data_IF_059402245471
#
_entry.id   IF_059402245471
#
_cell.length_a   1.000
_cell.length_b   1.000
_cell.length_c   1.000
_cell.angle_alpha   90.00
_cell.angle_beta   90.00
_cell.angle_gamma   90.00
#
_symmetry.space_group_name_H-M   'P 1'
#
loop_
_entity.id
_entity.type
_entity.pdbx_description
1 polymer ?
#
# COMPACT_ATOMS: atom_id res chain seq x y z
N UNK A 1 10.59 -10.51 -43.25
CA UNK A 1 10.99 -11.62 -41.74
C UNK A 1 11.61 -10.36 -40.60
N UNK A 2 12.71 -9.34 -41.32
CA UNK A 2 13.09 -8.43 -40.13
C UNK A 2 11.83 -7.50 -39.51
N UNK A 3 10.87 -7.42 -40.47
CA UNK A 3 9.45 -6.59 -39.49
C UNK A 3 8.56 -7.60 -38.52
N UNK A 4 8.65 -8.85 -38.50
CA UNK A 4 7.86 -9.78 -37.56
C UNK A 4 8.71 -9.93 -36.48
N UNK A 5 10.24 -10.06 -36.76
CA UNK A 5 11.18 -10.68 -35.77
C UNK A 5 10.93 -9.30 -34.99
N UNK A 6 10.76 -7.79 -35.20
CA UNK A 6 10.75 -6.84 -34.19
C UNK A 6 9.43 -6.98 -33.46
N UNK A 7 8.23 -6.93 -34.14
CA UNK A 7 7.10 -7.16 -33.42
C UNK A 7 7.00 -8.49 -32.66
N UNK A 8 7.85 -9.55 -32.75
CA UNK A 8 8.00 -10.50 -31.53
C UNK A 8 8.91 -10.28 -30.23
N UNK A 9 9.54 -8.95 -30.70
CA UNK A 9 10.43 -9.17 -29.55
C UNK A 9 9.71 -7.94 -28.81
N UNK A 10 9.25 -6.94 -29.36
CA UNK A 10 8.46 -5.78 -28.94
C UNK A 10 7.23 -6.80 -27.59
N UNK A 11 6.80 -7.37 -28.41
CA UNK A 11 5.60 -8.59 -27.75
C UNK A 11 6.30 -9.09 -26.38
N UNK A 12 7.52 -9.56 -26.48
CA UNK A 12 8.42 -10.36 -25.45
C UNK A 12 8.60 -9.41 -24.18
N UNK A 13 9.11 -8.68 -24.78
CA UNK A 13 9.56 -7.10 -23.88
C UNK A 13 8.27 -6.64 -22.78
N UNK A 14 6.88 -6.35 -23.54
CA UNK A 14 5.84 -6.13 -22.72
C UNK A 14 5.49 -7.70 -21.58
N UNK A 15 5.93 -8.70 -21.92
CA UNK A 15 5.24 -9.50 -21.21
C UNK A 15 6.12 -10.30 -19.62
N UNK A 16 7.12 -9.32 -20.00
CA UNK A 16 8.42 -9.41 -18.79
C UNK A 16 8.15 -8.88 -17.69
N UNK A 17 7.63 -7.29 -17.63
CA UNK A 17 7.12 -6.37 -17.40
C UNK A 17 6.13 -6.49 -16.45
N UNK A 18 4.92 -7.99 -16.51
CA UNK A 18 3.95 -7.80 -15.84
C UNK A 18 4.11 -8.67 -14.64
N UNK A 19 4.02 -8.35 -13.23
CA UNK A 19 3.76 -9.11 -11.95
C UNK A 19 2.09 -9.74 -11.51
N UNK A 20 2.14 -10.33 -10.93
CA UNK A 20 0.93 -10.95 -10.84
C UNK A 20 0.77 -10.67 -9.16
N UNK A 21 -0.39 -9.65 -8.57
CA UNK A 21 -0.28 -9.63 -7.42
C UNK A 21 -0.78 -10.38 -6.20
N UNK A 22 -0.63 -10.63 -5.36
CA UNK A 22 -0.80 -11.75 -4.05
C UNK A 22 -2.18 -11.68 -3.78
N UNK A 23 -2.81 -12.80 -3.68
CA UNK A 23 -4.27 -12.72 -2.74
C UNK A 23 -5.33 -12.83 -4.16
N UNK A 24 -5.09 -11.71 -4.89
CA UNK A 24 -6.58 -11.70 -5.74
C UNK A 24 -5.93 -12.00 -7.52
N UNK A 25 -4.46 -11.99 -7.92
CA UNK A 25 -4.24 -12.91 -8.72
C UNK A 25 -3.79 -11.18 -9.95
N UNK A 26 -4.34 -10.79 -9.56
CA UNK A 26 -4.43 -9.47 -10.80
C UNK A 26 -3.25 -9.25 -11.59
N UNK A 27 -2.63 -8.79 -12.72
CA UNK A 27 -2.04 -8.56 -13.23
C UNK A 27 -1.33 -7.22 -13.53
N UNK A 28 -0.44 -6.56 -13.39
CA UNK A 28 -0.09 -5.25 -13.04
C UNK A 28 0.98 -5.07 -13.44
N UNK A 29 1.43 -3.69 -13.82
CA UNK A 29 2.89 -3.17 -14.68
C UNK A 29 4.07 -3.00 -13.68
N UNK A 30 4.83 -3.47 -14.05
CA UNK A 30 6.37 -3.74 -13.39
C UNK A 30 7.07 -3.11 -13.35
N UNK A 31 7.63 -1.92 -14.24
CA UNK A 31 8.98 -1.51 -14.78
C UNK A 31 9.89 -1.17 -14.08
N UNK A 32 9.72 -1.39 -12.54
CA UNK A 32 10.76 -0.79 -11.59
C UNK A 32 11.57 -2.58 -10.94
N UNK A 33 12.54 -2.64 -11.04
CA UNK A 33 12.93 -3.66 -10.02
C UNK A 33 12.69 -3.33 -8.28
N UNK A 34 12.28 -4.47 -7.92
CA UNK A 34 11.30 -4.59 -6.32
C UNK A 34 12.41 -3.88 -5.71
N UNK A 35 13.83 -4.11 -5.73
CA UNK A 35 15.19 -3.91 -5.04
C UNK A 35 15.08 -2.46 -5.68
N UNK A 36 14.93 -1.44 -6.37
CA UNK A 36 15.29 -0.48 -6.44
C UNK A 36 13.86 0.07 -5.74
N UNK A 37 12.51 0.01 -6.23
CA UNK A 37 11.70 0.47 -4.67
C UNK A 37 12.05 0.27 -3.33
N UNK A 38 12.41 -0.46 -3.13
CA UNK A 38 12.72 -0.62 -1.81
C UNK A 38 14.05 -0.04 -1.14
N UNK A 39 15.24 0.32 -2.15
CA UNK A 39 16.28 1.06 -1.64
C UNK A 39 15.53 2.57 -1.75
N UNK A 40 14.35 3.00 -2.64
CA UNK A 40 14.34 4.16 -2.56
C UNK A 40 13.24 4.28 -1.52
N UNK A 41 12.20 3.57 -1.25
CA UNK A 41 11.39 3.75 -0.29
C UNK A 41 12.04 3.74 1.59
N UNK A 42 13.06 2.76 1.31
CA UNK A 42 13.87 2.85 2.84
C UNK A 42 14.95 4.41 2.88
N UNK A 43 15.26 4.84 1.84
CA UNK A 43 15.64 6.12 1.63
C UNK A 43 14.47 7.31 2.05
N UNK A 44 13.45 7.46 2.17
CA UNK A 44 12.61 8.34 1.82
C UNK A 44 11.99 7.74 3.82
N UNK A 45 11.53 6.62 3.76
CA UNK A 45 10.97 6.19 5.59
C UNK A 45 12.38 6.92 5.91
N UNK A 46 13.98 6.71 6.18
CA UNK A 46 14.67 7.12 6.70
C UNK A 46 14.54 8.73 7.44
N UNK A 47 13.91 9.27 6.18
CA UNK A 47 14.27 11.02 5.87
C UNK A 47 12.87 11.37 6.79
N UNK A 48 12.14 11.09 6.33
CA UNK A 48 10.35 11.45 7.24
C UNK A 48 10.88 11.40 8.72
N UNK A 49 12.11 9.27 9.09
CA UNK A 49 11.78 9.38 10.40
C UNK A 49 12.74 10.29 10.97
N UNK A 50 13.50 10.96 10.59
CA UNK A 50 14.62 11.94 10.79
C UNK A 50 13.84 13.84 11.48
N UNK A 51 12.59 13.65 10.97
CA UNK A 51 11.85 15.08 10.88
C UNK A 51 10.35 14.43 11.98
N UNK A 52 9.59 13.23 12.04
CA UNK A 52 8.48 13.01 12.36
C UNK A 52 8.86 12.87 13.94
N UNK A 53 7.97 13.27 14.66
CA UNK A 53 7.84 12.93 15.99
C UNK A 53 7.44 11.67 16.75
N UNK A 54 8.28 11.34 17.43
CA UNK A 54 7.64 9.89 17.66
C UNK A 54 6.37 10.39 19.07
N UNK A 55 5.24 9.27 18.82
CA UNK A 55 4.52 9.49 19.68
C UNK A 55 5.02 9.01 21.44
N UNK A 56 4.37 10.30 22.55
CA UNK A 56 4.96 9.97 23.50
C UNK A 56 3.76 9.09 24.10
N UNK A 57 2.40 8.57 23.55
CA UNK A 57 1.20 7.72 24.45
C UNK A 57 2.18 6.44 24.21
N UNK A 58 2.21 6.00 25.32
CA UNK A 58 2.97 4.16 25.12
C UNK A 58 1.80 3.53 25.13
N UNK A 59 0.46 3.89 25.50
CA UNK A 59 -0.53 2.87 25.42
C UNK A 59 -0.98 3.05 23.35
N UNK A 60 -1.16 3.63 22.98
CA UNK A 60 -1.62 3.70 21.63
C UNK A 60 -0.09 3.13 20.43
N UNK A 61 0.82 3.29 21.22
CA UNK A 61 2.43 2.72 19.92
C UNK A 61 2.32 1.46 20.71
N UNK A 62 1.85 1.09 21.55
CA UNK A 62 1.64 -0.37 21.89
C UNK A 62 1.06 -1.49 21.33
N UNK A 63 0.01 -0.64 20.88
CA UNK A 63 -1.30 -1.12 20.30
C UNK A 63 -1.32 -0.88 18.80
N UNK A 64 -0.59 -0.05 18.01
CA UNK A 64 -0.03 -0.17 17.05
C UNK A 64 0.83 -0.80 17.06
N UNK A 65 1.79 -1.71 17.31
CA UNK A 65 2.67 -2.90 17.19
C UNK A 65 1.97 -3.56 17.16
N UNK A 66 1.03 -3.90 18.53
CA UNK A 66 0.57 -5.53 18.54
C UNK A 66 -0.42 -5.65 17.28
N UNK A 67 -1.36 -4.73 17.49
CA UNK A 67 -1.98 -5.26 15.93
C UNK A 67 -1.40 -4.65 14.71
N UNK A 68 -0.28 -4.29 14.10
CA UNK A 68 0.58 -4.49 13.08
C UNK A 68 1.43 -5.53 13.00
N UNK A 69 1.79 -6.20 14.14
CA UNK A 69 2.43 -7.58 14.24
C UNK A 69 1.78 -8.90 14.05
N UNK A 70 -0.11 -8.45 14.53
CA UNK A 70 -0.53 -9.69 14.09
C UNK A 70 -0.92 -10.03 12.58
N UNK A 71 -1.22 -8.43 11.84
CA UNK A 71 -1.71 -8.62 10.54
C UNK A 71 -0.06 -8.97 9.27
N UNK A 72 1.56 -8.44 10.10
CA UNK A 72 2.77 -8.35 9.37
C UNK A 72 2.74 -10.38 9.37
N UNK A 73 2.51 -11.02 10.86
CA UNK A 73 2.19 -12.07 10.86
C UNK A 73 1.18 -12.97 9.75
N UNK A 74 0.40 -12.62 9.96
CA UNK A 74 -0.68 -13.61 8.99
C UNK A 74 -0.62 -13.03 7.37
N UNK A 75 0.17 -11.67 6.99
CA UNK A 75 0.45 -11.32 5.82
C UNK A 75 1.60 -12.82 5.44
N UNK A 76 2.64 -13.04 6.59
CA UNK A 76 4.06 -13.73 6.02
C UNK A 76 3.49 -15.04 5.73
N UNK A 77 2.53 -15.64 6.61
CA UNK A 77 1.91 -16.71 6.49
C UNK A 77 1.03 -17.12 5.51
N UNK A 78 0.20 -16.44 4.97
CA UNK A 78 0.02 -15.78 3.71
C UNK A 78 0.77 -16.05 2.46
N UNK A 79 1.73 -15.52 2.31
CA UNK A 79 2.53 -15.66 1.74
C UNK A 79 3.48 -16.72 1.26
N UNK A 80 3.84 -17.77 2.43
CA UNK A 80 4.94 -18.44 2.52
C UNK A 80 3.45 -19.70 1.85
N UNK A 81 2.03 -20.02 2.67
CA UNK A 81 1.34 -20.98 2.42
C UNK A 81 1.06 -21.30 0.79
N UNK A 82 1.20 -19.62 0.18
CA UNK A 82 0.84 -19.76 -1.25
C UNK A 82 2.39 -19.77 -2.42
N UNK A 83 3.80 -20.26 -1.95
CA UNK A 83 4.65 -20.66 -2.67
C UNK A 83 5.29 -19.34 -3.29
N UNK A 84 5.21 -18.16 -1.84
CA UNK A 84 5.83 -16.32 -2.26
C UNK A 84 7.13 -16.32 -1.35
N UNK A 85 7.22 -17.28 -0.68
CA UNK A 85 8.70 -17.32 0.43
C UNK A 85 9.55 -16.14 0.30
N UNK A 86 9.98 -15.80 -1.10
CA UNK A 86 10.74 -14.66 -1.68
C UNK A 86 10.27 -13.63 -1.60
N UNK A 87 9.06 -13.55 -1.56
CA UNK A 87 8.34 -12.21 -1.24
C UNK A 87 8.36 -11.59 0.74
N UNK A 88 8.36 -13.00 1.14
CA UNK A 88 8.85 -12.33 2.59
C UNK A 88 10.21 -11.93 2.84
N UNK A 89 10.84 -11.86 2.07
CA UNK A 89 12.37 -11.49 2.51
C UNK A 89 12.53 -9.71 1.98
N UNK A 90 11.12 -9.76 1.29
CA UNK A 90 11.47 -7.84 1.28
C UNK A 90 11.09 -7.15 2.12
N UNK A 91 10.27 -7.65 3.39
CA UNK A 91 9.79 -7.15 4.89
C UNK A 91 10.54 -6.94 5.84
N UNK A 92 10.90 -5.73 6.17
CA UNK A 92 11.62 -5.73 7.71
C UNK A 92 10.68 -5.04 8.41
N UNK A 93 9.53 -5.37 8.90
CA UNK A 93 7.72 -5.21 9.89
C UNK A 93 9.06 -3.81 10.43
N UNK A 94 8.07 -2.64 10.84
CA UNK A 94 8.21 -1.64 11.55
C UNK A 94 7.14 -0.88 11.54
N UNK A 95 6.67 -0.21 13.05
CA UNK A 95 5.26 0.24 13.44
C UNK A 95 5.76 1.33 14.11
N UNK A 96 5.64 2.76 13.93
CA UNK A 96 5.39 3.77 14.65
C UNK A 96 4.27 4.50 14.81
N UNK A 97 4.17 5.21 15.63
CA UNK A 97 2.86 6.08 16.14
C UNK A 97 4.02 7.59 15.96
N UNK A 98 2.90 8.44 15.04
CA UNK A 98 4.12 9.63 15.31
C UNK A 98 2.95 10.93 15.82
N UNK A 99 3.27 11.70 16.32
CA UNK A 99 2.30 12.99 16.78
C UNK A 99 2.17 13.93 15.73
N UNK A 100 0.90 13.44 15.40
CA UNK A 100 0.45 14.27 14.07
C UNK A 100 -0.90 14.75 14.17
N UNK A 101 -1.88 15.64 14.47
CA UNK A 101 -3.30 15.64 14.23
C UNK A 101 -3.90 15.24 12.68
N UNK A 102 -3.40 15.13 12.11
CA UNK A 102 -3.60 14.70 10.39
C UNK A 102 -3.98 13.31 10.86
N UNK A 103 -5.48 13.11 10.31
CA UNK A 103 -5.88 12.04 9.51
C UNK A 103 -5.14 11.24 8.95
N UNK A 104 -4.39 10.26 9.52
CA UNK A 104 -3.36 9.69 8.53
C UNK A 104 -2.55 8.62 8.47
N UNK A 105 -2.97 7.67 7.96
CA UNK A 105 -1.92 6.47 8.29
C UNK A 105 -0.97 6.04 7.21
N UNK A 106 -0.29 5.29 6.79
CA UNK A 106 0.98 4.74 5.69
C UNK A 106 1.82 3.63 5.65
N UNK A 107 1.65 2.79 4.48
CA UNK A 107 2.80 1.51 4.83
C UNK A 107 3.81 1.69 3.59
N UNK A 108 4.73 2.21 3.66
CA UNK A 108 5.98 1.97 2.37
C UNK A 108 6.44 0.88 2.19
N UNK A 109 6.58 0.15 1.08
CA UNK A 109 7.52 -0.77 0.93
C UNK A 109 8.62 -1.62 1.46
N UNK A 110 8.37 -2.69 1.90
CA UNK A 110 9.62 -2.87 3.03
C UNK A 110 8.96 -2.73 4.48
N UNK A 111 7.91 -2.81 4.42
CA UNK A 111 6.69 -2.74 5.49
C UNK A 111 7.20 -1.81 6.92
N UNK A 112 7.54 -0.65 6.40
CA UNK A 112 7.73 0.58 7.17
C UNK A 112 6.04 1.24 7.44
N UNK A 113 5.46 0.80 8.57
CA UNK A 113 4.26 1.39 8.95
C UNK A 113 4.33 2.82 9.49
N UNK A 114 3.42 3.96 9.38
CA UNK A 114 3.33 5.12 10.12
C UNK A 114 1.92 5.15 10.41
N UNK A 115 1.78 5.26 11.84
CA UNK A 115 0.35 6.26 12.02
C UNK A 115 0.07 6.97 12.21
N UNK A 116 -0.61 7.86 12.03
CA UNK A 116 -0.89 9.22 13.12
C UNK A 116 -1.62 9.42 14.32
N UNK A 117 -1.23 10.09 15.40
CA UNK A 117 -2.22 10.05 16.63
C UNK A 117 -3.71 11.00 16.44
N UNK A 118 -3.81 11.61 15.22
CA UNK A 118 -4.53 12.23 14.67
C UNK A 118 -6.25 10.44 14.36
N UNK A 119 -5.43 9.93 13.54
CA UNK A 119 -6.60 9.00 13.01
C UNK A 119 -6.83 7.82 14.38
N UNK A 120 -5.81 7.97 15.34
CA UNK A 120 -6.19 7.24 15.91
C UNK A 120 -7.56 7.49 17.07
N UNK A 121 -7.65 8.93 17.05
CA UNK A 121 -8.93 9.37 17.44
C UNK A 121 -10.36 8.77 17.05
N UNK A 122 -10.09 8.23 15.60
CA UNK A 122 -11.82 7.73 14.95
C UNK A 122 -11.25 6.33 15.48
N UNK A 123 -11.03 5.76 16.52
CA UNK A 123 -11.01 4.21 16.39
C UNK A 123 -10.90 4.02 17.87
N UNK A 124 -11.73 3.10 18.21
CA UNK A 124 -12.35 2.42 19.47
C UNK A 124 -12.17 0.95 19.95
N UNK A 125 -11.61 0.10 18.84
CA UNK A 125 -11.02 -0.79 18.91
C UNK A 125 -9.75 -1.70 18.10
N UNK A 126 -9.53 -2.25 18.45
CA UNK A 126 -8.22 -3.45 18.04
C UNK A 126 -8.52 -3.56 16.21
N UNK A 127 -9.94 -4.10 16.07
CA UNK A 127 -10.71 -4.67 14.83
C UNK A 127 -10.73 -3.00 14.07
N UNK A 128 -10.60 -2.09 14.38
CA UNK A 128 -11.06 -0.99 13.49
C UNK A 128 -9.54 -0.49 13.08
N UNK A 129 -8.82 -0.52 14.29
CA UNK A 129 -7.01 -0.09 13.79
C UNK A 129 -6.64 -0.95 12.84
N UNK A 130 -6.56 -2.61 12.95
CA UNK A 130 -6.87 -3.32 11.69
C UNK A 130 -7.82 -3.41 10.57
N UNK A 131 -8.46 -2.82 10.17
CA UNK A 131 -9.05 -2.39 8.99
C UNK A 131 -7.98 -1.38 8.16
N UNK A 132 -7.47 -0.06 9.17
CA UNK A 132 -6.82 0.97 8.38
C UNK A 132 -5.00 0.06 8.23
N UNK A 133 -4.65 -1.02 8.96
CA UNK A 133 -3.30 -1.46 9.08
C UNK A 133 -3.62 -2.35 7.87
N UNK A 134 -4.16 -3.36 8.04
CA UNK A 134 -5.22 -4.58 6.87
C UNK A 134 -4.64 -3.75 5.24
N UNK A 135 -5.35 -2.23 4.98
CA UNK A 135 -5.76 -1.72 4.36
C UNK A 135 -3.82 -1.34 3.90
N UNK A 136 -3.34 -0.77 4.32
CA UNK A 136 -1.74 -0.54 4.04
C UNK A 136 -1.05 -1.17 4.14
N UNK A 137 -1.05 -2.58 4.56
CA UNK A 137 -0.09 -3.36 4.63
C UNK A 137 -0.82 -4.20 3.09
N UNK A 138 -2.03 -4.17 2.62
CA UNK A 138 -2.24 -4.86 1.32
C UNK A 138 -1.68 -3.55 0.32
N UNK A 139 -1.52 -2.54 0.75
CA UNK A 139 -0.88 -1.72 -0.32
C UNK A 139 0.16 -1.91 -0.70
N UNK A 140 1.35 -2.74 0.37
CA UNK A 140 2.51 -2.89 0.22
C UNK A 140 2.99 -4.11 -0.72
N UNK A 141 1.84 -5.19 0.25
CA UNK A 141 2.04 -6.69 -0.37
C UNK A 141 1.47 -6.36 -1.75
N UNK A 142 0.33 -5.59 -2.63
CA UNK A 142 0.22 -5.37 -3.59
C UNK A 142 0.99 -5.05 -4.18
N UNK A 143 1.98 -4.27 -4.41
CA UNK A 143 3.35 -3.64 -4.68
C UNK A 143 2.24 -2.42 -5.26
N UNK A 144 1.17 -1.57 -4.94
CA UNK A 144 0.66 -0.40 -5.99
C UNK A 144 1.79 0.96 -5.94
N UNK A 145 2.40 1.13 -4.96
CA UNK A 145 3.46 2.00 -5.40
C UNK A 145 4.35 1.88 -6.21
N UNK A 146 4.97 0.50 -6.50
CA UNK A 146 5.36 0.11 -7.83
C UNK A 146 4.52 0.23 -8.75
N UNK A 147 4.08 -0.21 -9.46
CA UNK A 147 2.66 -0.37 -10.33
C UNK A 147 2.73 1.75 -10.27
N UNK A 148 2.02 2.47 -9.22
CA UNK A 148 2.18 3.64 -9.85
C UNK A 148 3.77 4.49 -10.37
N UNK A 149 4.39 3.75 -9.39
CA UNK A 149 5.98 4.34 -10.34
C UNK A 149 5.90 3.82 -11.37
N UNK A 150 5.67 3.11 -12.21
CA UNK A 150 5.41 2.43 -12.97
C UNK A 150 5.02 3.16 -14.08
N UNK A 151 3.58 3.38 -13.69
CA UNK A 151 2.73 4.13 -14.81
C UNK A 151 3.28 5.67 -15.22
N UNK A 152 3.40 6.49 -13.83
CA UNK A 152 4.33 7.36 -13.73
C UNK A 152 5.97 7.39 -14.57
N UNK A 153 6.12 6.87 -14.58
CA UNK A 153 7.16 6.77 -15.72
C UNK A 153 6.98 6.46 -17.08
N UNK A 154 6.22 5.85 -17.09
CA UNK A 154 5.23 5.45 -18.33
C UNK A 154 4.52 6.64 -19.31
N UNK A 155 4.07 7.59 -18.10
CA UNK A 155 3.03 8.76 -18.81
C UNK A 155 4.35 9.90 -18.80
N UNK A 156 5.92 10.15 -17.99
CA UNK A 156 6.55 11.34 -18.37
C UNK A 156 7.76 10.35 -19.60
N UNK A 157 8.23 9.70 -19.94
CA UNK A 157 9.04 9.02 -20.80
C UNK A 157 8.96 8.29 -21.45
N UNK A 158 7.37 8.11 -21.79
CA UNK A 158 6.48 7.33 -23.33
C UNK A 158 7.31 6.35 -23.76
N UNK A 159 7.87 6.57 -25.03
CA UNK A 159 8.38 5.74 -25.98
C UNK A 159 9.84 5.36 -25.32
N UNK A 160 10.79 6.57 -24.81
CA UNK A 160 12.00 5.86 -23.91
C UNK A 160 12.20 4.62 -23.55
N UNK A 161 10.88 4.57 -22.45
CA UNK A 161 10.96 3.41 -22.01
C UNK A 161 10.50 2.07 -22.63
N UNK A 162 9.98 1.92 -24.07
CA UNK A 162 9.33 1.17 -24.88
C UNK A 162 10.82 0.66 -25.91
N UNK A 163 11.88 1.57 -25.39
CA UNK A 163 12.87 1.32 -26.18
C UNK A 163 14.14 0.93 -25.60
N UNK A 164 13.73 0.36 -23.78
CA UNK A 164 14.97 0.03 -23.13
C UNK A 164 16.21 0.77 -22.87
N UNK A 165 16.19 2.13 -22.66
CA UNK A 165 16.48 3.64 -22.81
C UNK A 165 16.83 3.53 -21.30
N UNK A 166 15.59 3.37 -20.62
CA UNK A 166 15.67 3.30 -18.94
C UNK A 166 16.64 1.89 -18.08
N UNK A 167 16.98 1.19 -18.72
CA UNK A 167 18.10 -0.07 -17.85
C UNK A 167 18.95 0.99 -17.89
N UNK A 168 19.64 1.10 -16.72
CA UNK A 168 20.22 1.88 -15.76
C UNK A 168 20.39 2.84 -15.17
N UNK A 169 19.00 3.88 -15.63
CA UNK A 169 18.63 5.19 -15.13
C UNK A 169 17.95 5.55 -13.94
N UNK A 170 19.14 5.11 -12.59
CA UNK A 170 18.59 5.16 -11.43
C UNK A 170 18.01 7.27 -11.26
N UNK A 171 18.72 8.07 -11.99
CA UNK A 171 18.09 8.77 -11.73
C UNK A 171 16.98 9.39 -11.82
N UNK A 172 16.30 8.61 -12.92
CA UNK A 172 15.11 8.56 -13.54
C UNK A 172 13.75 7.98 -12.30
N UNK A 173 13.92 7.08 -11.98
CA UNK A 173 13.57 6.26 -10.67
C UNK A 173 13.61 6.56 -9.73
N UNK A 174 15.08 7.43 -9.41
CA UNK A 174 14.64 8.24 -7.85
C UNK A 174 13.64 9.65 -8.03
N UNK A 175 13.78 10.18 -9.26
CA UNK A 175 13.12 11.46 -9.68
C UNK A 175 11.46 10.59 -9.51
N UNK A 176 10.69 10.19 -10.36
CA UNK A 176 9.87 9.95 -9.87
C UNK A 176 9.26 9.04 -8.34
N UNK A 177 10.36 8.12 -7.50
CA UNK A 177 10.02 8.18 -6.45
C UNK A 177 9.85 8.78 -5.11
N UNK A 178 10.54 10.01 -5.55
CA UNK A 178 10.19 11.28 -4.94
C UNK A 178 8.97 11.61 -4.95
N UNK A 179 8.45 11.68 -6.55
CA UNK A 179 7.16 12.09 -6.33
C UNK A 179 6.29 11.11 -5.86
N UNK A 180 6.54 9.86 -6.10
CA UNK A 180 5.46 9.19 -5.39
C UNK A 180 5.39 8.69 -4.02
N UNK A 181 6.53 9.00 -3.36
CA UNK A 181 6.82 8.76 -1.54
C UNK A 181 6.93 9.50 -0.89
N UNK A 182 6.75 10.89 -1.94
CA UNK A 182 6.54 12.76 -1.53
C UNK A 182 6.62 12.90 0.42
N UNK A 183 7.22 12.29 0.91
CA UNK A 183 7.03 12.73 2.64
C UNK A 183 7.66 13.62 2.94
N UNK A 184 8.70 14.54 2.39
CA UNK A 184 9.31 15.40 2.48
C UNK A 184 9.07 16.94 2.19
N UNK A 185 8.09 17.09 1.45
CA UNK A 185 8.21 18.46 1.11
C UNK A 185 6.55 18.97 1.83
N UNK A 186 6.46 19.35 2.48
CA UNK A 186 5.16 20.20 3.02
C UNK A 186 4.12 19.28 2.77
N UNK A 187 3.17 18.51 3.26
CA UNK A 187 2.34 17.61 3.15
C UNK A 187 1.42 17.34 2.11
N UNK A 188 1.91 15.93 1.87
CA UNK A 188 0.56 15.42 1.17
C UNK A 188 0.81 15.30 -0.61
N UNK A 189 2.04 15.90 -1.39
CA UNK A 189 1.67 14.99 -2.42
C UNK A 189 2.49 13.65 -2.92
N UNK A 190 1.93 12.62 -2.34
CA UNK A 190 1.70 11.14 -2.77
C UNK A 190 0.39 11.15 -4.00
N UNK A 191 0.87 10.70 -5.05
CA UNK A 191 -0.28 11.23 -6.51
C UNK A 191 -1.18 10.04 -5.36
N UNK A 192 -2.24 10.31 -5.18
CA UNK A 192 -3.80 9.34 -4.96
C UNK A 192 -3.57 8.51 -5.59
N UNK A 193 -3.73 7.35 -4.57
CA UNK A 193 -4.19 5.85 -5.60
C UNK A 193 -5.36 5.96 -6.37
N UNK A 194 -5.18 5.08 -7.52
CA UNK A 194 -6.21 4.60 -8.19
C UNK A 194 -7.31 4.08 -7.69
N UNK A 195 -8.38 4.26 -7.72
CA UNK A 195 -9.76 3.51 -7.28
C UNK A 195 -9.72 2.20 -7.27
N UNK A 196 -9.22 1.65 -8.25
CA UNK A 196 -8.98 -0.01 -8.65
C UNK A 196 -7.71 -0.36 -7.40
N UNK A 197 -6.68 0.03 -7.38
CA UNK A 197 -6.05 0.26 -6.40
C UNK A 197 -6.56 -0.14 -4.70
N UNK A 198 -7.59 0.99 -4.72
CA UNK A 198 -8.00 0.96 -3.48
C UNK A 198 -9.05 -0.03 -3.01
N UNK A 199 -9.84 -0.55 -3.95
CA UNK A 199 -10.46 -1.56 -3.83
C UNK A 199 -9.82 -2.90 -4.15
N UNK A 200 -8.71 -2.96 -4.40
CA UNK A 200 -7.97 -4.25 -4.01
C UNK A 200 -7.41 -4.39 -2.78
N UNK A 201 -6.81 -2.92 -2.03
CA UNK A 201 -6.53 -3.30 -0.80
C UNK A 201 -7.54 -3.13 0.34
N UNK A 202 -8.53 -2.97 -0.11
CA UNK A 202 -9.96 -3.08 1.16
C UNK A 202 -10.09 -4.35 1.02
N UNK A 203 -10.13 -4.99 -0.59
CA UNK A 203 -10.29 -6.65 0.00
C UNK A 203 -9.01 -7.41 0.26
N UNK A 204 -8.02 -7.28 0.01
CA UNK A 204 -6.91 -7.74 0.29
C UNK A 204 -6.60 -7.61 2.03
N UNK A 205 -6.86 -6.17 2.44
CA UNK A 205 -7.33 -5.90 4.19
C UNK A 205 -8.01 -6.59 4.94
N UNK A 206 -9.18 -6.91 4.18
CA UNK A 206 -10.05 -7.43 5.04
C UNK A 206 -9.89 -8.98 4.96
N UNK A 207 -9.30 -9.56 4.05
CA UNK A 207 -8.71 -10.99 3.72
C UNK A 207 -7.12 -10.83 5.14
N UNK A 208 -6.56 -10.20 5.20
CA UNK A 208 -5.08 -10.11 6.07
C UNK A 208 -5.81 -9.89 7.88
N UNK A 209 -6.90 -8.78 7.83
CA UNK A 209 -6.84 -8.48 8.85
C UNK A 209 -7.71 -10.02 9.64
N UNK A 210 -8.83 -10.03 8.92
CA UNK A 210 -9.52 -11.78 8.93
C UNK A 210 -8.72 -12.69 9.60
N UNK A 211 -7.41 -12.96 8.78
CA UNK A 211 -6.57 -14.38 9.45
C UNK A 211 -5.64 -13.87 10.23
N UNK A 212 -5.64 -12.32 10.52
CA UNK A 212 -4.69 -11.60 12.24
C UNK A 212 -5.81 -12.28 12.77
N UNK A 213 -7.22 -12.95 12.96
CA UNK A 213 -7.78 -13.07 13.90
C UNK A 213 -8.74 -11.64 14.19
N UNK A 214 -8.76 -10.66 13.73
CA UNK A 214 -9.77 -9.43 13.68
C UNK A 214 -11.04 -9.46 12.92
N UNK A 215 -12.21 -9.14 13.69
CA UNK A 215 -13.73 -8.60 13.57
C UNK A 215 -13.59 -7.85 12.21
N UNK A 216 -13.86 -8.20 10.67
CA UNK A 216 -14.00 -7.72 9.59
C UNK A 216 -15.00 -7.01 9.41
N UNK A 217 -15.97 -7.42 10.35
CA UNK A 217 -17.81 -6.88 10.17
C UNK A 217 -17.39 -5.38 10.54
N UNK A 218 -17.03 -4.79 11.02
CA UNK A 218 -16.39 -3.71 11.66
C UNK A 218 -15.80 -2.27 10.35
N UNK A 219 -15.51 -3.06 9.25
CA UNK A 219 -15.02 -2.44 8.02
C UNK A 219 -16.03 -1.65 8.14
N UNK A 220 -17.42 -2.12 7.48
CA UNK A 220 -18.14 -0.84 7.08
C UNK A 220 -18.36 0.12 7.91
N UNK A 221 -18.78 0.23 8.87
CA UNK A 221 -18.78 1.18 9.99
C UNK A 221 -17.98 2.34 9.98
N UNK A 222 -16.61 1.55 9.93
CA UNK A 222 -15.29 2.54 10.46
C UNK A 222 -15.25 3.01 8.78
N UNK A 223 -15.28 2.87 7.68
CA UNK A 223 -15.39 3.62 6.43
C UNK A 223 -16.35 4.37 6.16
N UNK A 224 -17.27 4.08 6.77
CA UNK A 224 -18.46 5.10 6.85
C UNK A 224 -17.94 6.47 7.78
N UNK A 225 -17.54 6.36 9.09
CA UNK A 225 -17.24 7.18 10.13
C UNK A 225 -16.05 7.60 9.56
N UNK A 226 -14.90 7.52 8.78
CA UNK A 226 -14.02 8.17 7.93
C UNK A 226 -14.57 9.21 7.15
N UNK A 227 -15.61 8.40 6.55
CA UNK A 227 -16.17 9.17 5.05
C UNK A 227 -17.07 10.65 5.54
N UNK A 228 -17.58 10.34 7.17
CA UNK A 228 -18.30 11.51 8.06
C UNK A 228 -17.57 12.53 8.64
N UNK A 229 -16.37 12.18 8.97
CA UNK A 229 -15.26 13.11 9.46
C UNK A 229 -15.07 14.34 8.88
N UNK A 230 -15.10 14.23 7.30
CA UNK A 230 -14.72 15.09 6.40
C UNK A 230 -15.50 16.39 6.60
N UNK A 231 -15.86 17.38 7.32
CA UNK A 231 -16.68 17.95 7.43
C UNK A 231 -16.25 19.31 6.87
N UNK A 232 -15.13 19.93 7.29
CA UNK A 232 -14.55 21.11 6.06
C UNK A 232 -13.06 21.30 5.70
N UNK A 233 -12.22 20.10 5.69
CA UNK A 233 -11.53 19.65 4.70
C UNK A 233 -11.52 18.02 4.62
N UNK A 234 -10.93 17.60 3.37
CA UNK A 234 -11.13 16.41 2.96
C UNK A 234 -9.38 15.66 4.49
N UNK A 235 -9.83 14.77 5.12
CA UNK A 235 -8.89 14.04 5.80
C UNK A 235 -7.67 13.63 4.41
N UNK A 236 -6.06 13.67 4.87
CA UNK A 236 -5.22 13.63 3.99
C UNK A 236 -5.12 12.19 3.66
N UNK A 237 -5.76 11.41 4.57
CA UNK A 237 -5.92 9.75 4.27
C UNK A 237 -7.04 9.70 3.12
N UNK A 238 -7.84 10.55 2.94
CA UNK A 238 -8.84 10.69 1.82
C UNK A 238 -8.33 10.83 1.01
N UNK A 239 -7.21 11.93 1.14
CA UNK A 239 -6.54 12.87 -0.27
C UNK A 239 -6.26 11.61 -1.32
N UNK A 240 -5.28 10.70 -0.38
CA UNK A 240 -4.40 9.80 -0.72
C UNK A 240 -5.24 8.56 -0.88
N UNK A 241 -5.57 8.57 -0.20
CA UNK A 241 -6.87 6.57 -0.47
C UNK A 241 -8.30 7.67 -0.62
N UNK A 242 -8.61 7.71 -1.90
CA UNK A 242 -10.06 8.30 -2.39
C UNK A 242 -11.01 7.06 -2.11
N UNK A 243 -12.10 8.02 -1.29
CA UNK A 243 -13.47 6.76 -1.06
C UNK A 243 -14.37 7.40 -1.83
N UNK A 244 -14.80 6.58 -1.99
CA UNK A 244 -16.40 6.52 -2.40
C UNK A 244 -17.74 5.71 -1.86
N UNK A 245 -18.63 5.64 -2.01
CA UNK A 245 -20.13 4.65 -1.61
C UNK A 245 -19.68 3.55 -2.50
N UNK A 246 -19.40 3.49 -3.36
CA UNK A 246 -18.71 2.15 -4.36
C UNK A 246 -18.15 0.87 -3.24
N UNK A 247 -16.78 2.22 -2.62
CA UNK A 247 -15.61 1.13 -1.77
C UNK A 247 -16.89 0.37 -0.84
N UNK A 248 -17.30 1.35 0.24
CA UNK A 248 -18.05 0.60 1.51
C UNK A 248 -19.58 -0.72 0.88
N UNK A 249 -19.80 -0.42 -0.49
CA UNK A 249 -20.53 -1.37 -0.87
C UNK A 249 -19.90 -2.82 -1.40
N UNK A 250 -18.63 -1.98 -2.18
CA UNK A 250 -17.69 -3.27 -2.30
C UNK A 250 -17.18 -4.01 -1.12
N UNK A 251 -17.04 -3.69 -0.10
CA UNK A 251 -16.34 -3.92 1.51
C UNK A 251 -18.10 -5.08 1.87
N UNK A 252 -18.74 -4.26 1.81
CA UNK A 252 -19.90 -5.25 2.35
C UNK A 252 -20.53 -6.18 1.55
N UNK A 253 -20.21 -6.08 0.32
CA UNK A 253 -20.59 -7.64 -0.50
C UNK A 253 -19.25 -8.34 -0.39
N UNK A 254 -17.70 -8.62 -0.42
CA UNK A 254 -16.89 -9.07 -0.17
C UNK A 254 -17.05 -9.74 1.29
N UNK A 255 -17.66 -9.25 2.52
CA UNK A 255 -17.40 -9.86 3.71
C UNK A 255 -17.84 -11.28 3.87
N UNK A 256 -19.03 -11.42 3.41
CA UNK A 256 -19.39 -13.02 3.69
C UNK A 256 -18.20 -13.81 3.04
N UNK A 257 -17.68 -13.96 1.83
CA UNK A 257 -16.88 -14.60 0.77
C UNK A 257 -15.88 -14.66 1.77
N UNK A 258 -15.20 -13.63 2.26
CA UNK A 258 -13.71 -12.99 3.27
C UNK A 258 -13.83 -13.93 4.54
N UNK A 259 -14.98 -13.99 4.94
CA UNK A 259 -15.14 -14.63 6.24
C UNK A 259 -15.62 -16.04 6.12
N UNK A 260 -15.75 -16.53 5.10
CA UNK A 260 -16.44 -18.08 4.88
C UNK A 260 -14.76 -18.73 4.16
N UNK A 261 -14.06 -17.70 3.58
CA UNK A 261 -12.78 -18.82 3.41
C UNK A 261 -11.19 -18.21 4.41
N UNK A 262 -11.51 -17.27 5.28
CA UNK A 262 -10.13 -16.82 5.97
C UNK A 262 -10.02 -16.75 7.37
N UNK A 263 -11.73 -16.65 8.18
CA UNK A 263 -11.71 -16.55 9.08
C UNK A 263 -11.69 -18.26 9.78
N UNK A 264 -10.78 -18.38 10.64
CA UNK A 264 -10.12 -19.86 11.44
C UNK A 264 -10.93 -20.13 12.45
#
# INVERSE_FOLDING_TARGET
MKKHILTLMTAALLLSGCGSVPITGRRQLQLVSDSEVLSSSLTQYASYMKTATKSSNGTQSAQVTRVGQKIAAATEAYLKANGLESEVSNFSWEFNLVKDDQLNAFCMPGGKIVVYEGIMKLMSSDDELAVVLGHEVAHAVAKHSNERMSQQILAQYGSAVLGGVLSGQSQAVQSVASQVYGLGAEYGMTLPFSRKHESEADYMGLVLMTMAGYNPDVAVTFWQKMSSSSTTQTPEFMSTHPSDTRRISDIQKNLPEVKAKYKK
#
